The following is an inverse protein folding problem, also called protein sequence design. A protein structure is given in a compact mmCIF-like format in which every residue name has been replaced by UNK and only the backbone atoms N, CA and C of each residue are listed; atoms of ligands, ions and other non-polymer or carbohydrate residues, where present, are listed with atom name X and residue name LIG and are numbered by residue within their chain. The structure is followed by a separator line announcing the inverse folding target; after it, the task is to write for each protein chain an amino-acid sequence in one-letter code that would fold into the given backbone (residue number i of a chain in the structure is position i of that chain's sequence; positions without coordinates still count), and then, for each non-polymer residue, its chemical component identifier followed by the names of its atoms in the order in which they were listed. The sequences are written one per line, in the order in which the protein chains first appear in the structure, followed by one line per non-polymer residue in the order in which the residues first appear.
data_IF_155328912874
#
_entry.id   IF_155328912874
#
_cell.length_a   1.000
_cell.length_b   1.000
_cell.length_c   1.000
_cell.angle_alpha   90.00
_cell.angle_beta   90.00
_cell.angle_gamma   90.00
#
_symmetry.space_group_name_H-M   'P 1'
#
loop_
_entity.id
_entity.type
_entity.pdbx_description
1 polymer ?
#
# COMPACT_ATOMS: atom_id res chain seq x y z
N UNK A 1 18.86 -14.72 4.91
CA UNK A 1 17.96 -14.95 3.71
C UNK A 1 16.63 -13.36 3.06
N UNK A 2 16.70 -12.80 2.45
CA UNK A 2 16.32 -11.82 1.49
C UNK A 2 15.00 -12.98 1.35
N UNK A 3 13.69 -12.36 1.95
CA UNK A 3 12.51 -12.95 1.68
C UNK A 3 11.71 -11.75 1.31
N UNK A 4 11.43 -12.12 -0.36
CA UNK A 4 10.57 -11.10 -1.26
C UNK A 4 9.10 -11.36 -0.25
N UNK A 5 8.78 -10.14 -0.39
CA UNK A 5 7.48 -8.95 0.65
C UNK A 5 7.02 -8.45 -0.36
N UNK A 6 5.38 -7.86 -0.62
CA UNK A 6 4.62 -7.06 -0.77
C UNK A 6 4.16 -6.68 -0.08
N UNK A 7 4.11 -5.18 0.00
CA UNK A 7 3.83 -4.26 1.58
C UNK A 7 2.93 -3.02 0.91
N UNK A 8 1.93 -3.12 1.49
CA UNK A 8 0.57 -2.50 0.77
C UNK A 8 -0.03 -1.32 1.76
N UNK A 9 0.43 -0.05 1.59
CA UNK A 9 -0.49 1.01 2.48
C UNK A 9 -1.72 1.18 2.17
N UNK A 10 -2.88 1.53 2.65
CA UNK A 10 -3.81 2.05 2.61
C UNK A 10 -3.94 3.61 3.78
N UNK A 11 -3.97 4.65 2.92
CA UNK A 11 -3.07 5.82 3.74
C UNK A 11 -4.57 6.47 4.31
N UNK A 12 -5.66 5.88 4.30
CA UNK A 12 -7.26 6.57 4.65
C UNK A 12 -7.61 5.49 5.59
N UNK A 13 -7.00 4.40 5.78
CA UNK A 13 -7.50 3.23 7.02
C UNK A 13 -6.77 3.25 8.49
N UNK A 14 -7.61 2.52 9.15
CA UNK A 14 -7.05 2.10 10.30
C UNK A 14 -6.72 0.91 10.58
N UNK A 15 -7.01 -0.06 11.92
CA UNK A 15 -6.54 -1.29 11.90
C UNK A 15 -7.72 -1.71 11.40
N UNK A 16 -8.69 -1.37 10.73
CA UNK A 16 -9.80 -2.49 9.31
C UNK A 16 -10.27 -1.69 8.70
N UNK A 17 -10.66 -2.01 7.88
CA UNK A 17 -11.17 -1.47 6.88
C UNK A 17 -12.71 -0.45 7.03
N UNK A 18 -12.81 0.98 6.57
CA UNK A 18 -14.13 0.82 6.35
C UNK A 18 -14.44 1.56 4.83
N UNK A 19 -13.86 1.88 4.41
CA UNK A 19 -14.15 1.95 2.37
C UNK A 19 -14.27 0.56 1.99
N UNK A 20 -15.31 0.42 1.17
CA UNK A 20 -15.78 -0.54 1.01
C UNK A 20 -14.62 -1.49 -0.38
N UNK A 21 -14.23 0.03 -1.42
CA UNK A 21 -13.23 -0.02 -1.90
C UNK A 21 -11.55 -0.87 -1.72
N UNK A 22 -11.39 -0.11 -0.87
CA UNK A 22 -10.13 -0.92 0.20
C UNK A 22 -10.56 -2.07 0.70
N UNK A 23 -11.81 -2.58 0.62
CA UNK A 23 -11.88 -4.35 1.19
C UNK A 23 -11.40 -5.08 -0.30
N UNK A 24 -12.57 -4.63 -1.63
CA UNK A 24 -12.22 -5.18 -2.40
C UNK A 24 -10.31 -5.06 -2.91
N UNK A 25 -9.96 -4.04 -2.93
CA UNK A 25 -8.40 -4.02 -3.74
C UNK A 25 -7.96 -5.17 -2.29
N UNK A 26 -7.76 -5.37 -1.43
CA UNK A 26 -7.54 -6.04 -0.16
C UNK A 26 -7.65 -7.18 -0.78
N UNK A 27 -9.22 -7.60 -0.71
CA UNK A 27 -9.33 -8.78 -1.45
C UNK A 27 -8.62 -9.88 -2.40
N UNK A 28 -8.57 -8.72 -3.60
CA UNK A 28 -7.54 -8.94 -4.74
C UNK A 28 -6.18 -8.81 -4.54
N UNK A 29 -5.84 -7.91 -3.79
CA UNK A 29 -4.02 -8.32 -3.36
C UNK A 29 -3.94 -10.05 -2.71
N UNK A 30 -4.81 -10.42 -1.41
CA UNK A 30 -4.92 -11.60 -0.76
C UNK A 30 -4.72 -12.45 -2.21
N UNK A 31 -5.60 -12.76 -3.28
CA UNK A 31 -5.98 -13.88 -3.84
C UNK A 31 -5.18 -13.74 -4.82
N UNK A 32 -4.19 -12.40 -5.22
CA UNK A 32 -3.36 -12.52 -6.07
C UNK A 32 -2.17 -13.83 -5.31
N UNK A 33 -1.91 -12.72 -4.24
CA UNK A 33 -0.67 -13.77 -3.07
C UNK A 33 -0.79 -15.12 -3.26
N UNK A 34 -2.22 -15.56 -3.05
CA UNK A 34 -2.75 -17.17 -2.58
C UNK A 34 -2.23 -17.89 -3.92
N UNK A 35 -2.46 -17.45 -4.85
CA UNK A 35 -2.86 -17.78 -6.20
C UNK A 35 -1.16 -17.89 -6.49
N UNK A 36 -0.03 -17.33 -6.00
CA UNK A 36 1.44 -17.58 -6.14
C UNK A 36 1.84 -18.56 -5.49
N UNK A 37 1.39 -19.05 -4.32
CA UNK A 37 2.29 -19.88 -3.02
C UNK A 37 1.45 -20.84 -3.13
N UNK A 38 0.10 -20.93 -3.60
CA UNK A 38 -0.68 -22.09 -3.09
C UNK A 38 -1.29 -22.80 -4.71
N UNK A 39 -1.07 -21.68 -5.94
CA UNK A 39 -1.96 -21.83 -7.45
C UNK A 39 -3.59 -21.87 -7.16
N UNK A 40 -4.22 -22.23 -7.99
CA UNK A 40 -5.52 -22.37 -8.32
C UNK A 40 -6.54 -21.27 -9.49
N UNK A 41 -7.05 -20.28 -8.80
CA UNK A 41 -8.30 -19.80 -9.62
C UNK A 41 -7.76 -18.38 -8.92
N UNK A 42 -7.71 -17.66 -9.37
CA UNK A 42 -8.30 -15.74 -8.66
C UNK A 42 -8.72 -15.15 -9.76
N UNK A 43 -9.29 -14.33 -9.73
CA UNK A 43 -10.29 -13.14 -10.47
C UNK A 43 -9.03 -12.54 -10.68
N UNK A 44 -9.09 -11.78 -12.17
CA UNK A 44 -7.45 -10.48 -12.43
C UNK A 44 -7.66 -9.46 -11.88
N UNK A 45 -6.72 -8.89 -11.29
CA UNK A 45 -6.68 -8.09 -10.46
C UNK A 45 -5.66 -7.11 -10.43
N UNK A 46 -6.06 -5.50 -11.00
CA UNK A 46 -4.99 -4.52 -10.71
C UNK A 46 -4.91 -3.43 -10.04
N UNK A 47 -4.05 -2.79 -9.88
CA UNK A 47 -3.50 -1.92 -8.44
C UNK A 47 -4.51 -0.60 -9.62
N UNK A 48 -5.60 -0.22 -8.39
CA UNK A 48 -6.18 0.93 -8.65
C UNK A 48 -7.50 1.03 -9.00
N UNK A 49 -8.02 -1.04 -9.41
CA UNK A 49 -9.00 -1.14 -10.09
C UNK A 49 -10.63 -0.47 -9.60
N UNK A 50 -10.19 -0.55 -8.02
CA UNK A 50 -11.70 0.15 -7.35
C UNK A 50 -11.37 1.48 -6.92
N UNK A 51 -10.91 1.97 -7.29
CA UNK A 51 -10.56 3.29 -6.89
C UNK A 51 -10.13 3.64 -5.48
N UNK A 52 -9.80 2.38 -5.35
CA UNK A 52 -8.89 2.32 -3.83
C UNK A 52 -7.75 2.82 -3.23
N UNK A 53 -7.24 3.51 -2.12
CA UNK A 53 -6.59 3.99 -1.75
C UNK A 53 -4.99 3.30 -1.78
N UNK A 54 -4.85 2.06 -1.88
CA UNK A 54 -4.13 0.87 -1.86
C UNK A 54 -2.49 2.09 -2.48
N UNK A 55 -1.16 2.01 -2.14
CA UNK A 55 0.22 1.96 -2.18
C UNK A 55 0.85 1.01 -2.16
N UNK A 56 1.53 0.44 -3.27
CA UNK A 56 2.22 -0.54 -2.89
C UNK A 56 3.80 -0.02 -2.77
N UNK A 57 4.14 -0.08 -1.54
CA UNK A 57 5.43 0.27 -1.32
C UNK A 57 6.26 -0.33 -1.81
N UNK A 58 6.40 -1.86 -1.59
CA UNK A 58 7.26 -2.54 -2.02
C UNK A 58 6.78 -4.04 -2.32
N UNK A 59 6.66 -4.70 -4.07
CA UNK A 59 6.39 -5.73 -4.51
C UNK A 59 7.60 -6.73 -4.63
N UNK A 60 6.84 -7.75 -4.59
CA UNK A 60 7.81 -8.78 -4.68
C UNK A 60 8.17 -9.31 -5.67
N UNK A 61 7.43 -9.05 -6.44
CA UNK A 61 7.27 -9.54 -8.68
C UNK A 61 8.04 -8.41 -9.01
N UNK A 62 8.65 -7.28 -8.30
CA UNK A 62 8.87 -5.95 -9.20
C UNK A 62 10.20 -5.37 -8.31
N UNK A 63 11.50 -6.44 -8.56
CA UNK A 63 13.14 -6.35 -8.20
C UNK A 63 13.44 -4.88 -8.59
N UNK A 64 12.79 -4.69 -9.80
CA UNK A 64 13.82 -3.35 -10.36
C UNK A 64 13.25 -1.27 -9.96
N UNK A 65 12.26 -1.71 -9.35
CA UNK A 65 11.80 -0.39 -9.71
C UNK A 65 12.16 0.40 -8.26
N UNK A 66 13.82 0.48 -8.24
CA UNK A 66 14.65 1.54 -7.00
C UNK A 66 14.12 3.17 -7.00
N UNK A 67 12.82 3.39 -7.83
CA UNK A 67 12.59 4.80 -7.73
C UNK A 67 10.93 4.69 -6.83
N UNK A 68 10.63 3.53 -6.08
CA UNK A 68 9.24 4.65 -5.21
C UNK A 68 10.01 4.22 -3.93
N UNK A 69 11.55 4.02 -3.71
CA UNK A 69 11.93 4.18 -2.32
C UNK A 69 11.86 5.81 -2.17
N UNK A 70 12.35 6.33 -3.02
CA UNK A 70 12.40 7.39 -2.48
C UNK A 70 11.05 8.49 -3.12
N UNK A 71 9.98 8.03 -3.57
CA UNK A 71 8.94 8.59 -3.72
C UNK A 71 8.25 8.34 -2.30
N UNK A 72 8.10 7.79 -1.09
CA UNK A 72 7.66 7.19 -0.41
C UNK A 72 8.48 7.95 1.11
N UNK A 73 9.80 8.10 0.70
CA UNK A 73 10.00 9.32 1.93
C UNK A 73 9.71 10.32 1.27
N UNK A 74 9.57 11.10 -0.13
CA UNK A 74 9.45 12.25 0.17
C UNK A 74 8.01 12.43 0.08
N UNK A 75 6.87 11.24 -0.15
CA UNK A 75 5.88 11.71 0.74
C UNK A 75 5.18 11.86 2.20
N UNK A 76 6.32 10.83 3.13
CA UNK A 76 6.32 11.02 4.39
C UNK A 76 7.19 12.27 4.93
N UNK A 77 8.12 12.77 4.29
CA UNK A 77 9.16 14.08 4.37
C UNK A 77 8.10 15.19 4.59
N UNK A 78 7.16 15.01 3.28
CA UNK A 78 6.29 16.17 3.41
C UNK A 78 5.19 16.37 4.23
N UNK A 79 4.47 15.56 5.03
CA UNK A 79 3.61 15.42 6.01
C UNK A 79 4.01 15.45 7.19
N UNK A 80 5.77 15.34 7.82
CA UNK A 80 6.03 15.64 8.57
C UNK A 80 6.79 17.13 8.67
N UNK A 81 6.40 17.69 7.32
CA UNK A 81 6.64 19.40 7.57
C UNK A 81 5.55 20.06 8.12
N UNK A 82 4.46 19.48 8.03
CA UNK A 82 3.07 20.31 8.07
C UNK A 82 2.57 20.66 9.80
N UNK A 83 3.40 19.81 10.15
CA UNK A 83 2.96 19.39 11.87
C UNK A 83 3.75 20.24 12.60
N UNK A 84 3.46 21.98 12.03
CA UNK A 84 3.91 22.91 13.24
C UNK A 84 2.89 22.66 14.14
N UNK A 85 3.37 22.39 15.28
CA UNK A 85 2.07 22.85 16.41
C UNK A 85 1.97 24.48 16.95
N UNK A 86 1.16 25.16 16.72
CA UNK A 86 1.62 26.67 16.76
C UNK A 86 1.04 26.36 18.79
N UNK A 87 2.39 26.75 19.51
CA UNK A 87 2.45 26.76 20.80
C UNK A 87 1.71 28.30 21.02
N UNK A 88 0.68 28.75 20.79
CA UNK A 88 0.16 29.85 21.65
C UNK A 88 -0.36 29.38 22.58
N UNK A 89 0.94 29.78 24.11
CA UNK A 89 0.89 29.65 24.84
C UNK A 89 1.85 30.97 25.53
N UNK A 90 1.46 32.32 25.56
CA UNK A 90 2.20 33.40 26.05
C UNK A 90 1.14 34.34 26.79
#
# INVERSE_FOLDING_TARGET
LKIPVTYVLYPDEGHGFGRPQNSLAEAGFVERFLYKCLRGRYEDFYVGQYNSSAIVISDAENTEDSRYDETIVGLLEERNSTMTFSSDDD
#
